data_IF_256490352416
#
_entry.id   IF_256490352416
#
_cell.length_a   1.000
_cell.length_b   1.000
_cell.length_c   1.000
_cell.angle_alpha   90.00
_cell.angle_beta   90.00
_cell.angle_gamma   90.00
#
_symmetry.space_group_name_H-M   'P 1'
#
loop_
_entity.id
_entity.type
_entity.pdbx_description
1 polymer ?
#
# COMPACT_ATOMS: atom_id res chain seq x y z
N UNK A 1 27.58 -56.95 -4.84
CA UNK A 1 28.63 -56.33 -5.07
C UNK A 1 28.65 -56.02 -6.17
N UNK A 2 27.84 -55.27 -7.11
CA UNK A 2 27.66 -53.26 -6.51
C UNK A 2 26.60 -53.00 -7.34
N UNK A 3 25.77 -52.26 -6.89
CA UNK A 3 24.98 -51.19 -7.38
C UNK A 3 26.13 -50.11 -7.44
N UNK A 4 26.43 -49.33 -8.26
CA UNK A 4 26.60 -47.98 -8.67
C UNK A 4 26.15 -47.70 -9.78
N UNK A 5 25.77 -46.49 -9.44
CA UNK A 5 25.17 -45.47 -9.82
C UNK A 5 24.19 -44.35 -9.07
N UNK A 6 24.54 -43.68 -8.18
CA UNK A 6 23.77 -42.88 -7.71
C UNK A 6 24.78 -41.69 -7.33
N UNK A 7 24.35 -40.53 -8.87
CA UNK A 7 24.79 -38.97 -8.24
C UNK A 7 23.71 -38.66 -8.89
N UNK A 8 22.73 -37.95 -7.73
CA UNK A 8 22.20 -36.80 -8.03
C UNK A 8 22.48 -35.56 -8.38
N UNK A 9 23.12 -35.22 -9.84
CA UNK A 9 23.92 -33.86 -10.54
C UNK A 9 22.75 -33.02 -9.59
N UNK A 10 23.54 -32.32 -8.87
CA UNK A 10 23.24 -31.22 -7.84
C UNK A 10 22.83 -30.18 -9.11
N UNK A 11 21.64 -30.44 -9.64
CA UNK A 11 21.60 -29.13 -10.76
C UNK A 11 21.11 -27.44 -9.60
N UNK A 12 22.40 -27.04 -9.94
CA UNK A 12 22.02 -25.87 -9.45
C UNK A 12 21.34 -24.83 -10.39
N UNK A 13 20.13 -25.08 -9.57
CA UNK A 13 19.01 -24.12 -9.81
C UNK A 13 19.19 -22.56 -10.22
N UNK A 14 20.10 -22.50 -11.26
CA UNK A 14 20.24 -20.58 -11.78
C UNK A 14 18.54 -20.05 -11.88
N UNK A 15 18.30 -19.37 -10.47
CA UNK A 15 17.14 -18.72 -10.23
C UNK A 15 17.41 -17.20 -11.13
N UNK A 16 17.06 -17.73 -12.68
CA UNK A 16 16.80 -16.98 -13.39
C UNK A 16 15.55 -15.65 -13.23
N UNK A 17 15.85 -15.05 -12.67
CA UNK A 17 14.68 -14.17 -11.96
C UNK A 17 14.99 -12.74 -13.59
N UNK A 18 13.89 -13.08 -14.20
CA UNK A 18 13.49 -12.31 -15.30
C UNK A 18 12.74 -11.14 -15.02
N UNK A 19 14.09 -10.06 -15.49
CA UNK A 19 13.86 -8.68 -14.57
C UNK A 19 13.25 -7.68 -16.04
N UNK A 20 12.16 -8.64 -16.55
CA UNK A 20 11.33 -7.98 -18.11
C UNK A 20 9.80 -7.08 -17.52
N UNK A 21 10.64 -6.14 -16.51
CA UNK A 21 9.12 -5.36 -15.98
C UNK A 21 9.90 -4.44 -15.37
N UNK A 22 10.16 -3.43 -16.05
CA UNK A 22 10.23 -2.20 -14.88
C UNK A 22 11.29 -2.49 -13.91
N UNK A 23 12.39 -1.83 -14.25
CA UNK A 23 13.54 -1.87 -13.36
C UNK A 23 13.57 -1.14 -12.04
N UNK A 24 12.25 -1.39 -11.45
CA UNK A 24 11.99 -0.45 -9.55
C UNK A 24 11.38 -1.69 -9.51
N UNK A 25 11.35 -1.88 -8.23
CA UNK A 25 11.40 -2.53 -7.12
C UNK A 25 9.84 -2.39 -7.00
N UNK A 26 8.47 -2.78 -6.77
CA UNK A 26 7.30 -2.61 -6.39
C UNK A 26 7.37 -2.12 -4.89
N UNK A 27 7.90 -2.61 -4.05
CA UNK A 27 7.75 -2.39 -2.82
C UNK A 27 9.06 -2.74 -2.21
N UNK A 28 10.07 -1.32 -1.12
CA UNK A 28 10.94 -1.08 -0.81
C UNK A 28 10.76 -0.99 0.89
N UNK A 29 11.58 -1.83 1.93
CA UNK A 29 11.08 -1.74 3.24
C UNK A 29 12.66 -0.49 3.44
N UNK A 30 11.85 0.43 4.12
CA UNK A 30 12.89 1.58 4.43
C UNK A 30 13.67 1.48 5.78
N UNK A 31 12.82 0.71 6.65
CA UNK A 31 12.90 0.59 7.98
C UNK A 31 12.45 -1.09 8.46
N UNK A 32 13.63 -1.66 9.23
CA UNK A 32 13.53 -2.87 9.78
C UNK A 32 13.68 -3.61 9.42
N UNK A 33 13.58 -5.13 9.78
CA UNK A 33 14.09 -6.53 9.77
C UNK A 33 12.93 -7.46 9.42
N UNK A 34 12.07 -7.57 8.89
CA UNK A 34 10.54 -8.05 8.78
C UNK A 34 11.14 -9.39 8.68
N UNK A 35 10.37 -10.68 9.41
CA UNK A 35 10.73 -11.91 8.68
C UNK A 35 9.65 -12.64 7.89
N UNK A 36 9.91 -13.61 7.06
CA UNK A 36 9.47 -14.25 5.97
C UNK A 36 8.16 -14.28 5.86
N UNK A 37 7.23 -13.96 7.03
CA UNK A 37 5.55 -14.20 7.20
C UNK A 37 5.63 -13.45 7.19
N UNK A 38 6.25 -11.82 7.79
CA UNK A 38 5.65 -10.35 7.93
C UNK A 38 5.70 -10.24 6.18
N UNK A 39 6.84 -10.30 5.21
CA UNK A 39 6.47 -10.24 4.00
C UNK A 39 5.72 -10.45 3.82
N UNK A 40 5.47 -11.33 3.42
CA UNK A 40 4.39 -12.58 2.55
C UNK A 40 3.26 -11.85 2.85
N UNK A 41 3.07 -11.70 3.88
CA UNK A 41 1.78 -11.24 4.41
C UNK A 41 1.49 -9.86 3.88
N UNK A 42 2.57 -9.08 4.01
CA UNK A 42 2.06 -7.49 3.14
C UNK A 42 2.29 -7.93 1.60
N UNK A 43 2.71 -8.54 1.16
CA UNK A 43 2.85 -9.01 -0.39
C UNK A 43 1.36 -9.15 -0.59
N UNK A 44 1.23 -10.42 0.10
CA UNK A 44 -0.62 -10.96 0.00
C UNK A 44 -1.71 -9.81 -0.01
N UNK A 45 -1.48 -8.97 0.60
CA UNK A 45 -2.79 -7.73 1.13
C UNK A 45 -2.64 -7.15 0.01
N UNK A 46 -1.55 -6.47 -0.96
CA UNK A 46 -1.08 -5.56 -1.70
C UNK A 46 -1.70 -6.48 -2.95
N UNK A 47 -1.17 -7.58 -2.80
CA UNK A 47 -1.73 -8.25 -4.14
C UNK A 47 -3.51 -8.49 -3.98
N UNK A 48 -3.85 -8.87 -2.96
CA UNK A 48 -5.08 -8.90 -3.41
C UNK A 48 -6.05 -7.63 -3.06
N UNK A 49 -5.84 -6.35 -2.50
CA UNK A 49 -6.26 -5.23 -2.84
C UNK A 49 -6.19 -4.75 -4.37
N UNK A 50 -4.85 -5.32 -4.61
CA UNK A 50 -4.54 -5.19 -6.72
C UNK A 50 -5.84 -6.11 -7.31
N UNK A 51 -5.80 -6.96 -6.78
CA UNK A 51 -6.99 -7.70 -7.65
C UNK A 51 -8.34 -7.39 -7.75
N UNK A 52 -8.67 -6.75 -6.23
CA UNK A 52 -10.33 -6.20 -5.75
C UNK A 52 -11.04 -5.21 -6.82
N UNK A 53 -10.09 -4.36 -7.70
CA UNK A 53 -10.23 -3.48 -8.43
C UNK A 53 -11.15 -3.81 -9.25
N UNK A 54 -11.26 -5.26 -9.48
CA UNK A 54 -12.38 -5.92 -10.85
C UNK A 54 -13.60 -6.35 -10.61
N UNK A 55 -13.99 -6.17 -9.67
CA UNK A 55 -15.50 -6.39 -8.95
C UNK A 55 -16.06 -5.66 -8.13
N UNK A 56 -17.47 -4.97 -9.06
CA UNK A 56 -18.60 -4.06 -8.45
C UNK A 56 -18.44 -2.60 -8.03
N UNK A 57 -18.95 -1.80 -8.46
CA UNK A 57 -19.91 -0.61 -7.98
C UNK A 57 -20.90 -0.83 -7.39
N UNK A 58 -20.56 -1.24 -6.04
CA UNK A 58 -21.32 -1.28 -4.53
C UNK A 58 -21.07 -0.21 -3.89
N UNK A 59 -21.86 1.01 -4.72
CA UNK A 59 -22.37 2.31 -4.63
C UNK A 59 -21.62 3.44 -4.28
N UNK A 60 -21.41 4.72 -4.60
CA UNK A 60 -20.62 5.89 -3.56
C UNK A 60 -19.97 5.92 -2.39
N UNK A 61 -19.07 4.48 -2.30
CA UNK A 61 -18.60 4.96 -0.89
C UNK A 61 -18.48 6.25 -0.31
N UNK A 62 -18.59 6.30 0.78
CA UNK A 62 -18.83 7.49 1.55
C UNK A 62 -17.72 8.36 1.50
N UNK A 63 -17.75 9.54 0.58
CA UNK A 63 -16.90 10.14 0.21
C UNK A 63 -15.85 10.21 2.12
N UNK A 64 -14.36 9.52 2.13
CA UNK A 64 -13.75 9.48 3.20
C UNK A 64 -13.71 11.11 3.22
N UNK A 65 -13.84 11.94 4.97
CA UNK A 65 -13.75 13.20 5.42
C UNK A 65 -12.46 13.74 5.19
N UNK A 66 -11.46 12.85 4.89
CA UNK A 66 -9.96 13.90 4.48
C UNK A 66 -9.95 14.15 3.10
N UNK A 67 -11.45 13.33 2.09
CA UNK A 67 -11.07 13.71 0.76
C UNK A 67 -12.08 15.37 0.84
N UNK A 68 -12.26 15.58 1.79
CA UNK A 68 -12.98 16.65 1.38
C UNK A 68 -12.47 18.16 1.56
N UNK A 69 -12.20 18.59 -0.04
CA UNK A 69 -11.46 19.67 -0.51
C UNK A 69 -11.79 21.16 0.64
N UNK A 70 -13.16 21.25 0.51
CA UNK A 70 -13.91 22.21 1.65
C UNK A 70 -12.59 22.03 3.39
N UNK A 71 -13.06 20.82 3.70
CA UNK A 71 -11.94 20.88 4.42
C UNK A 71 -9.99 20.91 4.06
N UNK A 72 -9.56 21.23 3.34
CA UNK A 72 -8.35 21.53 2.80
C UNK A 72 -8.28 23.00 2.86
N UNK A 73 -9.17 24.25 2.71
CA UNK A 73 -9.17 25.60 2.63
C UNK A 73 -9.56 26.38 4.06
N UNK A 74 -9.41 27.06 4.47
CA UNK A 74 -9.75 28.02 5.55
C UNK A 74 -11.67 28.51 5.06
N UNK A 75 -12.33 28.23 5.67
CA UNK A 75 -13.88 29.03 5.24
C UNK A 75 -13.80 30.46 5.49
N UNK A 76 -14.19 31.24 4.77
CA UNK A 76 -13.92 32.95 4.78
C UNK A 76 -14.14 33.37 6.09
N UNK A 77 -13.95 34.24 6.74
CA UNK A 77 -14.40 35.04 7.94
C UNK A 77 -14.69 36.17 7.46
N UNK A 78 -16.07 36.15 8.13
CA UNK A 78 -16.99 37.72 8.10
C UNK A 78 -16.24 38.29 8.66
N UNK A 79 -16.54 40.01 8.54
CA UNK A 79 -16.02 41.05 9.07
C UNK A 79 -17.19 41.31 9.79
N UNK A 80 -17.18 42.21 10.96
CA UNK A 80 -18.31 42.94 11.57
C UNK A 80 -18.12 43.42 13.48
N UNK A 81 -18.71 43.84 13.61
CA UNK A 81 -18.47 44.35 15.40
C UNK A 81 -18.87 43.12 15.94
N UNK A 82 -17.47 43.03 16.75
CA UNK A 82 -17.62 41.51 17.69
C UNK A 82 -17.28 40.53 17.25
N UNK A 83 -16.75 40.59 15.80
CA UNK A 83 -16.34 39.33 14.85
C UNK A 83 -15.18 38.39 15.71
N UNK A 84 -14.38 39.11 16.06
CA UNK A 84 -13.48 39.18 16.91
C UNK A 84 -13.30 38.04 18.41
N UNK A 85 -14.37 38.73 18.89
CA UNK A 85 -14.39 37.96 19.95
C UNK A 85 -14.96 36.78 20.07
N UNK A 86 -15.75 36.47 18.90
CA UNK A 86 -16.97 35.68 18.55
C UNK A 86 -15.86 34.42 18.01
N UNK A 87 -14.74 34.66 16.85
CA UNK A 87 -13.56 33.31 16.92
C UNK A 87 -13.08 33.28 18.07
N UNK A 88 -13.59 32.93 19.26
CA UNK A 88 -12.73 33.24 20.33
C UNK A 88 -13.74 32.15 21.51
N UNK A 89 -15.25 31.95 20.54
CA UNK A 89 -15.96 30.94 21.44
C UNK A 89 -16.23 30.15 20.02
N UNK A 90 -16.62 28.62 20.83
CA UNK A 90 -16.32 27.25 20.06
C UNK A 90 -17.82 27.59 19.24
N UNK A 91 -17.78 27.40 18.09
CA UNK A 91 -18.94 27.12 17.19
C UNK A 91 -19.82 25.97 17.72
#
# INVERSE_FOLDING_TARGET
>A
MSASDETPETASADVETDGSGNDRPLLRVVRGEPDDAELAALTAVVAGLAAGDGGGDDGASPRSRWADRAALVRAPLTPGPGAWRASALRR
#
